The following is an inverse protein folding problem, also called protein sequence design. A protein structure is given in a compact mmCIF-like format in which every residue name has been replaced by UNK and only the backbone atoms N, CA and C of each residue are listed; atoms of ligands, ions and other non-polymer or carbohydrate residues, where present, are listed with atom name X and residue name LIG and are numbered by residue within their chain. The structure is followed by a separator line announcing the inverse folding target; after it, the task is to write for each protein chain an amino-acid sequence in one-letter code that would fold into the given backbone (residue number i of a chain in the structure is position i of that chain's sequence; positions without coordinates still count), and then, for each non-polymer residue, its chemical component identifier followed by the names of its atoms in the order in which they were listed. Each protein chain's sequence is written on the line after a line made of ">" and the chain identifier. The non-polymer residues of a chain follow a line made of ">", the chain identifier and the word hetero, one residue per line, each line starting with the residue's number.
data_IF_399831756158
#
_entry.id   IF_399831756158
#
_cell.length_a   1.000
_cell.length_b   1.000
_cell.length_c   1.000
_cell.angle_alpha   90.00
_cell.angle_beta   90.00
_cell.angle_gamma   90.00
#
_symmetry.space_group_name_H-M   'P 1'
#
loop_
_entity.id
_entity.type
_entity.pdbx_description
1 polymer ?
#
# COMPACT_ATOMS: atom_id res chain seq x y z
N UNK A 1 -28.35 20.37 8.47
CA UNK A 1 -28.18 19.94 9.69
C UNK A 1 -26.52 19.11 8.80
N UNK A 2 -25.41 19.77 9.25
CA UNK A 2 -24.33 19.18 8.49
C UNK A 2 -23.54 17.68 9.76
N UNK A 3 -23.97 16.63 9.23
CA UNK A 3 -23.12 15.93 10.09
C UNK A 3 -22.04 15.54 10.00
N UNK A 4 -21.54 16.20 10.97
CA UNK A 4 -19.70 16.11 11.14
C UNK A 4 -19.56 14.86 11.69
N UNK A 5 -19.48 13.57 11.32
CA UNK A 5 -19.39 12.54 11.54
C UNK A 5 -17.85 12.80 11.54
N UNK A 6 -16.71 13.00 12.49
CA UNK A 6 -15.63 12.64 12.39
C UNK A 6 -15.20 11.61 12.49
N UNK A 7 -15.34 10.93 11.27
CA UNK A 7 -15.21 9.46 10.51
C UNK A 7 -13.66 9.15 10.39
N UNK A 8 -12.52 8.51 11.76
CA UNK A 8 -11.11 8.46 11.36
C UNK A 8 -10.97 8.33 10.00
N UNK A 9 -10.05 9.02 9.29
CA UNK A 9 -10.11 8.56 7.65
C UNK A 9 -8.80 6.70 7.52
N UNK A 10 -8.34 6.86 8.78
CA UNK A 10 -7.59 5.73 8.12
C UNK A 10 -8.33 4.23 8.56
N UNK A 11 -9.79 4.40 9.06
CA UNK A 11 -9.95 3.15 9.09
C UNK A 11 -10.73 2.18 7.75
N UNK A 12 -10.86 1.65 7.17
CA UNK A 12 -11.32 0.46 6.00
C UNK A 12 -12.11 -0.54 6.34
N UNK A 13 -13.00 -1.00 5.80
CA UNK A 13 -13.65 -2.37 5.73
C UNK A 13 -13.56 -3.39 4.75
N UNK A 14 -14.12 -4.33 4.35
CA UNK A 14 -13.23 -5.46 3.25
C UNK A 14 -13.96 -4.84 2.21
N UNK A 15 -14.62 -4.42 2.07
CA UNK A 15 -15.24 -3.73 1.04
C UNK A 15 -14.09 -2.59 0.34
N UNK A 16 -13.60 -1.71 0.92
CA UNK A 16 -12.34 -1.11 0.43
C UNK A 16 -11.04 -1.43 0.03
N UNK A 17 -10.44 -0.70 -0.99
CA UNK A 17 -9.44 -1.14 -1.75
C UNK A 17 -8.32 -1.18 -0.76
N UNK A 18 -7.56 -2.49 -1.13
CA UNK A 18 -6.65 -2.89 0.01
C UNK A 18 -5.25 -2.34 -1.24
N UNK A 19 -4.44 -1.42 -0.32
CA UNK A 19 -3.09 -1.23 -0.91
C UNK A 19 -1.84 -1.44 0.30
N UNK A 20 -1.11 -1.77 -0.24
CA UNK A 20 0.53 -1.89 0.65
C UNK A 20 1.16 -0.40 0.85
N UNK A 21 2.06 -0.37 1.68
CA UNK A 21 2.63 0.99 1.73
C UNK A 21 3.87 1.38 0.72
N UNK A 22 4.06 0.63 -0.08
CA UNK A 22 5.17 0.40 -1.31
C UNK A 22 4.20 0.81 -2.73
N UNK A 23 3.07 -0.01 -2.25
CA UNK A 23 2.02 0.50 -4.03
C UNK A 23 1.54 1.51 -3.65
N UNK A 24 1.29 2.32 -2.30
CA UNK A 24 0.86 3.61 -2.12
C UNK A 24 2.33 5.21 -2.31
N UNK A 25 3.29 4.79 -2.08
CA UNK A 25 4.11 5.07 -2.40
C UNK A 25 4.52 5.22 -4.29
N UNK A 26 4.42 4.33 -4.93
CA UNK A 26 4.42 4.34 -6.21
C UNK A 26 2.92 4.94 -6.86
N UNK A 27 1.93 5.01 -6.00
CA UNK A 27 0.89 5.35 -6.80
C UNK A 27 1.67 7.44 -6.39
N UNK A 28 1.93 7.98 -5.73
CA UNK A 28 1.96 9.22 -5.25
C UNK A 28 3.22 9.37 -6.10
N UNK A 29 4.25 9.12 -6.53
CA UNK A 29 5.04 9.09 -7.50
C UNK A 29 4.98 9.68 -9.07
N UNK A 30 3.60 8.63 -9.06
CA UNK A 30 2.65 9.25 -10.77
C UNK A 30 2.16 10.15 -10.98
N UNK A 31 1.63 11.00 -9.92
CA UNK A 31 0.45 11.87 -9.64
C UNK A 31 1.22 13.03 -9.34
N UNK A 32 0.67 14.33 -10.31
CA UNK A 32 1.59 15.62 -10.40
C UNK A 32 0.50 16.53 -9.50
N UNK A 33 0.88 17.31 -8.45
CA UNK A 33 -0.28 18.32 -7.54
C UNK A 33 -1.17 19.18 -8.57
N UNK A 34 -0.32 19.47 -9.53
CA UNK A 34 -1.01 20.66 -10.51
C UNK A 34 -2.42 20.37 -11.16
N UNK A 35 -2.39 18.45 -11.01
CA UNK A 35 -3.64 18.71 -11.81
C UNK A 35 -4.82 17.93 -11.00
N UNK A 36 -4.41 18.00 -10.06
CA UNK A 36 -5.54 17.99 -8.69
C UNK A 36 -6.34 18.82 -8.44
N UNK A 37 -7.35 18.96 -8.13
CA UNK A 37 -8.02 19.37 -7.48
C UNK A 37 -8.18 20.01 -6.21
N UNK A 38 -8.51 21.37 -5.54
CA UNK A 38 -7.94 21.52 -3.69
C UNK A 38 -8.80 20.46 -2.94
N UNK A 39 -9.80 19.68 -3.32
CA UNK A 39 -10.44 18.26 -2.82
C UNK A 39 -9.59 17.51 -3.04
N UNK A 40 -8.89 16.58 -4.29
CA UNK A 40 -7.98 15.73 -4.62
C UNK A 40 -6.68 16.05 -3.90
N UNK A 41 -6.15 17.42 -3.34
CA UNK A 41 -4.99 17.27 -2.69
C UNK A 41 -5.06 17.38 -1.36
N UNK A 42 -6.42 17.63 -0.59
CA UNK A 42 -6.54 17.16 0.67
C UNK A 42 -6.65 15.94 1.24
N UNK A 43 -7.54 15.27 0.10
CA UNK A 43 -7.08 13.80 0.26
C UNK A 43 -5.95 12.63 0.58
N UNK A 44 -5.15 13.31 -0.64
CA UNK A 44 -3.76 13.11 -0.50
C UNK A 44 -2.97 13.46 0.40
N UNK A 45 -3.02 14.57 1.01
CA UNK A 45 -2.55 15.12 2.41
C UNK A 45 -2.91 14.08 3.42
N UNK A 46 -4.41 14.35 3.73
CA UNK A 46 -4.81 13.16 4.58
C UNK A 46 -4.49 11.87 5.14
N UNK A 47 -4.04 11.18 2.85
CA UNK A 47 -3.59 9.75 3.42
C UNK A 47 -2.66 9.65 3.51
N UNK A 48 -1.21 10.92 3.46
CA UNK A 48 -0.19 10.80 3.33
C UNK A 48 0.01 10.82 5.27
N UNK A 49 -0.48 11.41 5.66
CA UNK A 49 -0.77 11.30 7.07
C UNK A 49 -0.62 10.25 7.59
N UNK A 50 -1.85 9.38 7.39
CA UNK A 50 -1.69 8.09 8.16
C UNK A 50 -1.09 7.10 7.39
N UNK A 51 -0.50 6.92 6.35
CA UNK A 51 0.49 6.33 5.79
C UNK A 51 1.92 6.80 6.52
N UNK A 52 2.38 7.98 6.66
CA UNK A 52 3.56 8.58 7.71
C UNK A 52 3.27 7.67 8.81
N UNK A 53 2.01 7.93 9.74
CA UNK A 53 1.71 6.90 11.24
C UNK A 53 2.22 5.66 10.87
N UNK A 54 1.51 5.35 9.97
CA UNK A 54 1.77 3.87 9.35
C UNK A 54 3.03 2.98 9.77
N UNK A 55 4.13 3.58 8.69
CA UNK A 55 5.00 3.42 8.76
C UNK A 55 5.71 3.43 9.87
N UNK A 56 5.78 4.46 10.65
CA UNK A 56 6.67 4.87 12.18
C UNK A 56 5.93 3.65 12.95
N UNK A 57 4.99 3.13 12.94
CA UNK A 57 4.09 1.94 13.81
C UNK A 57 4.56 0.80 13.38
N UNK A 58 5.16 0.46 12.01
CA UNK A 58 4.94 -0.72 11.52
C UNK A 58 6.51 -1.62 12.24
N UNK A 59 7.04 -0.66 12.85
CA UNK A 59 8.56 -1.20 13.33
C UNK A 59 7.79 -1.76 14.88
N UNK A 60 7.63 -1.16 15.20
CA UNK A 60 6.79 -1.09 16.39
C UNK A 60 6.36 -2.32 16.81
N UNK A 61 5.10 -2.74 15.77
CA UNK A 61 3.96 -4.08 15.83
C UNK A 61 4.64 -4.96 15.45
N UNK A 62 5.75 -4.83 14.61
CA UNK A 62 6.69 -6.46 13.95
C UNK A 62 7.86 -6.57 15.23
N UNK A 63 8.47 -5.32 16.10
CA UNK A 63 9.29 -6.13 16.77
C UNK A 63 8.92 -7.41 18.06
N UNK A 64 7.63 -7.67 18.79
CA UNK A 64 7.31 -8.67 18.89
C UNK A 64 7.44 -10.26 18.61
N UNK A 65 6.97 -10.00 17.30
CA UNK A 65 6.96 -11.24 16.64
C UNK A 65 8.41 -11.44 15.74
N UNK A 66 9.45 -10.45 15.61
CA UNK A 66 10.52 -10.98 15.47
C UNK A 66 11.24 -11.41 16.69
N UNK A 67 11.11 -10.89 17.56
CA UNK A 67 11.41 -11.45 19.02
C UNK A 67 10.85 -12.67 19.35
N UNK A 68 9.72 -13.11 19.16
CA UNK A 68 9.25 -14.44 19.10
C UNK A 68 9.48 -15.34 17.91
N UNK A 69 9.85 -14.97 16.94
CA UNK A 69 10.87 -15.80 16.16
C UNK A 69 11.97 -16.12 16.35
N UNK A 70 12.65 -14.82 16.55
CA UNK A 70 14.37 -15.33 17.28
C UNK A 70 14.37 -16.31 18.76
N UNK A 71 13.38 -15.67 19.38
CA UNK A 71 13.33 -16.80 20.18
C UNK A 71 12.99 -18.29 20.44
N UNK A 72 11.99 -18.78 19.04
CA UNK A 72 11.72 -20.00 19.08
C UNK A 72 13.03 -21.00 17.85
N UNK A 73 13.59 -19.77 17.40
CA UNK A 73 14.89 -20.53 16.61
C UNK A 73 16.08 -20.67 17.71
N UNK A 74 16.62 -19.60 18.87
CA UNK A 74 17.43 -19.58 19.27
C UNK A 74 17.48 -20.69 20.16
N UNK A 75 16.11 -21.03 20.70
CA UNK A 75 15.31 -21.96 22.07
C UNK A 75 15.57 -20.91 23.36
N UNK A 76 15.41 -21.72 24.71
CA UNK A 76 15.24 -20.31 25.88
C UNK A 76 16.52 -20.55 26.40
N UNK A 77 17.09 -19.25 27.01
CA UNK A 77 18.27 -18.42 27.10
C UNK A 77 18.32 -19.09 28.78
N UNK A 78 19.23 -19.76 28.62
CA UNK A 78 20.04 -20.67 29.90
C UNK A 78 21.49 -19.50 30.33
N UNK A 79 21.17 -19.69 31.79
CA UNK A 79 21.87 -18.79 32.56
C UNK A 79 23.51 -19.13 32.12
N UNK A 80 24.36 -19.01 31.63
CA UNK A 80 25.77 -19.89 31.29
C UNK A 80 26.11 -19.72 29.85
N UNK A 81 25.01 -19.51 28.86
CA UNK A 81 25.52 -19.66 27.71
C UNK A 81 25.50 -18.60 26.90
N UNK A 82 26.59 -17.98 25.69
CA UNK A 82 26.63 -17.38 24.44
C UNK A 82 25.45 -17.30 23.96
N UNK A 83 24.30 -17.78 23.96
CA UNK A 83 23.07 -17.60 23.22
C UNK A 83 22.26 -16.52 23.49
N UNK A 84 22.59 -15.04 24.23
CA UNK A 84 22.14 -14.09 24.53
C UNK A 84 22.87 -13.20 22.99
N UNK A 85 23.84 -13.46 22.61
CA UNK A 85 24.68 -12.85 21.96
C UNK A 85 24.11 -13.10 20.59
N UNK A 86 23.82 -14.58 20.35
CA UNK A 86 23.08 -14.76 19.44
C UNK A 86 21.53 -14.27 18.93
N UNK A 87 20.99 -14.11 19.77
CA UNK A 87 19.63 -13.27 20.14
C UNK A 87 19.55 -12.56 19.37
N UNK A 88 20.51 -10.96 19.54
CA UNK A 88 20.71 -10.34 19.09
C UNK A 88 21.07 -10.41 17.54
N UNK A 89 21.70 -10.67 17.43
CA UNK A 89 22.24 -10.85 15.47
C UNK A 89 21.41 -11.52 15.26
N UNK A 90 20.69 -12.58 15.64
CA UNK A 90 19.64 -13.07 14.83
C UNK A 90 18.33 -12.43 14.57
N UNK A 91 17.87 -11.04 15.82
CA UNK A 91 16.91 -10.41 15.98
C UNK A 91 17.07 -9.20 15.08
N UNK A 92 18.53 -9.00 14.85
CA UNK A 92 18.67 -7.71 13.32
C UNK A 92 18.99 -8.29 12.47
N UNK A 93 18.25 -9.72 11.83
CA UNK A 93 17.80 -10.09 10.63
C UNK A 93 16.67 -10.49 10.31
N UNK A 94 16.28 -11.16 11.64
CA UNK A 94 14.76 -11.57 11.83
C UNK A 94 13.80 -9.96 11.39
N UNK A 95 13.97 -9.16 11.90
CA UNK A 95 13.22 -7.56 12.27
C UNK A 95 13.48 -7.06 10.88
N UNK A 96 13.61 -7.16 10.46
CA UNK A 96 13.92 -5.93 8.68
C UNK A 96 12.93 -7.11 8.30
N UNK A 97 13.04 -8.31 8.15
CA UNK A 97 12.39 -8.99 7.66
C UNK A 97 10.78 -9.17 8.32
N UNK A 98 10.87 -8.91 8.84
CA UNK A 98 9.32 -8.80 9.97
C UNK A 98 8.61 -7.40 9.40
N UNK A 99 9.39 -6.26 8.67
CA UNK A 99 9.03 -5.04 8.96
C UNK A 99 8.95 -5.19 7.63
N UNK A 100 9.51 -5.39 6.54
CA UNK A 100 9.61 -5.77 5.08
C UNK A 100 8.08 -6.63 4.48
N UNK A 101 7.87 -7.73 5.76
CA UNK A 101 6.26 -8.22 5.55
C UNK A 101 5.35 -7.39 5.98
N UNK A 102 5.62 -6.72 6.88
CA UNK A 102 4.46 -5.76 7.80
C UNK A 102 4.21 -4.51 6.57
N UNK A 103 5.37 -4.21 5.78
CA UNK A 103 5.03 -2.70 4.67
C UNK A 103 4.16 -3.03 3.41
N UNK A 104 4.85 -4.70 2.95
CA UNK A 104 3.84 -5.33 2.07
C UNK A 104 2.66 -5.77 2.11
N UNK A 105 2.16 -6.01 3.10
CA UNK A 105 0.89 -6.38 3.32
C UNK A 105 -0.04 -5.25 3.04
N UNK A 106 -1.27 -5.78 2.12
CA UNK A 106 -2.03 -4.64 1.73
C UNK A 106 -2.97 -4.81 3.08
N UNK A 107 -3.49 -3.32 3.40
CA UNK A 107 -4.24 -3.06 4.20
C UNK A 107 -5.33 -2.37 3.68
N UNK A 108 -6.46 -2.57 3.75
CA UNK A 108 -8.08 -1.69 3.29
C UNK A 108 -8.18 -0.78 3.64
N UNK A 109 -8.24 0.52 3.13
CA UNK A 109 -8.68 2.29 3.70
C UNK A 109 -9.63 2.71 2.62
N UNK A 110 -10.62 3.17 3.45
CA UNK A 110 -11.93 3.92 3.16
C UNK A 110 -10.97 5.32 1.89
N UNK A 111 -10.04 6.01 2.20
CA UNK A 111 -9.37 7.02 1.08
C UNK A 111 -8.48 6.60 0.37
N UNK A 112 -7.97 5.22 0.00
CA UNK A 112 -7.58 4.60 -1.20
C UNK A 112 -9.10 4.56 -2.27
N UNK A 113 -9.68 4.15 -1.49
CA UNK A 113 -11.03 3.58 -2.17
C UNK A 113 -11.69 5.31 -2.76
N UNK A 114 -12.00 6.02 -2.27
CA UNK A 114 -12.65 7.75 -2.07
C UNK A 114 -11.32 8.49 -3.34
N UNK A 115 -10.60 7.33 -3.23
CA UNK A 115 -8.99 8.61 -4.43
C UNK A 115 -9.28 8.13 -5.74
N UNK A 116 -9.16 6.47 -5.69
CA UNK A 116 -9.01 5.54 -7.05
C UNK A 116 -10.96 5.16 -7.68
N UNK A 117 -11.74 5.27 -6.57
CA UNK A 117 -12.93 5.40 -7.05
C UNK A 117 -13.72 6.40 -7.88
N UNK A 118 -12.81 7.45 -7.67
CA UNK A 118 -13.92 8.76 -7.77
C UNK A 118 -14.24 8.59 -8.84
N UNK A 119 -15.38 8.96 -9.73
CA UNK A 119 -16.00 9.28 -10.87
C UNK A 119 -15.58 10.44 -11.84
N UNK A 120 -15.04 11.16 -10.99
CA UNK A 120 -14.56 13.10 -11.29
C UNK A 120 -13.64 13.49 -12.09
N UNK A 121 -13.09 13.94 -12.35
CA UNK A 121 -11.61 14.27 -13.18
C UNK A 121 -10.55 13.91 -12.38
N UNK A 122 -10.64 14.06 -11.20
CA UNK A 122 -9.15 13.70 -9.92
C UNK A 122 -8.94 12.09 -10.24
N UNK A 123 -9.96 11.46 -10.22
CA UNK A 123 -9.90 9.99 -10.13
C UNK A 123 -9.44 9.51 -11.26
N UNK A 124 -10.03 10.15 -12.79
CA UNK A 124 -10.09 9.90 -13.70
C UNK A 124 -8.52 9.79 -14.34
N UNK A 125 -8.00 11.09 -13.98
CA UNK A 125 -6.39 11.82 -13.70
C UNK A 125 -5.42 10.62 -13.08
N UNK A 126 -6.09 10.16 -11.91
CA UNK A 126 -4.84 9.30 -10.76
C UNK A 126 -4.65 7.61 -11.97
N UNK A 127 -5.95 7.61 -12.02
CA UNK A 127 -6.22 6.39 -12.55
C UNK A 127 -5.43 6.29 -14.17
N UNK A 128 -5.59 7.14 -14.95
CA UNK A 128 -4.63 7.51 -16.43
C UNK A 128 -3.51 7.96 -16.08
N UNK A 129 -2.95 8.60 -14.99
CA UNK A 129 -1.43 8.43 -14.78
C UNK A 129 -0.75 7.27 -14.13
N UNK A 130 -1.33 6.61 -13.34
CA UNK A 130 -0.61 5.26 -12.55
C UNK A 130 -0.63 4.31 -13.86
N UNK A 131 -1.56 4.50 -15.38
CA UNK A 131 -1.78 3.25 -16.00
C UNK A 131 -0.64 3.88 -17.14
N UNK A 132 -0.22 5.23 -16.95
CA UNK A 132 0.53 5.34 -17.72
C UNK A 132 2.39 5.16 -17.82
N UNK A 133 2.34 5.44 -16.27
CA UNK A 133 3.65 5.75 -15.79
C UNK A 133 3.62 4.08 -15.06
N UNK A 134 2.99 3.48 -14.61
CA UNK A 134 3.24 2.12 -13.11
C UNK A 134 2.10 1.14 -14.23
N UNK A 135 2.21 0.10 -15.18
CA UNK A 135 1.11 -0.54 -16.11
C UNK A 135 0.99 -1.49 -14.81
N UNK A 136 2.75 -2.04 -14.30
CA UNK A 136 2.37 -3.39 -13.78
C UNK A 136 1.53 -2.86 -12.47
N UNK A 137 1.41 -1.64 -11.63
CA UNK A 137 0.80 -1.57 -10.56
C UNK A 137 -0.59 -1.16 -10.96
N UNK A 138 -0.95 -0.84 -12.59
CA UNK A 138 -2.45 -0.58 -12.52
C UNK A 138 -3.07 -2.15 -12.96
N UNK A 139 -2.55 -2.95 -13.58
CA UNK A 139 -2.85 -4.13 -13.75
C UNK A 139 -3.18 -4.70 -12.50
N UNK A 140 -2.65 -4.64 -11.32
CA UNK A 140 -2.76 -5.36 -10.03
C UNK A 140 -4.06 -4.55 -9.61
N UNK A 141 -4.48 -3.33 -9.53
CA UNK A 141 -5.46 -2.33 -9.05
C UNK A 141 -6.24 -2.46 -10.19
N UNK A 142 -6.66 -2.23 -11.28
CA UNK A 142 -7.91 -2.51 -12.14
C UNK A 142 -8.55 -4.10 -11.55
N UNK A 143 -7.72 -5.04 -11.37
CA UNK A 143 -8.30 -6.45 -10.69
C UNK A 143 -8.91 -5.94 -9.81
N UNK A 144 -8.27 -5.63 -8.70
CA UNK A 144 -8.90 -5.47 -7.40
C UNK A 144 -9.86 -4.16 -7.43
N UNK A 145 -10.32 -3.25 -8.25
CA UNK A 145 -11.47 -2.60 -8.93
C UNK A 145 -12.37 -3.18 -9.23
N UNK A 146 -12.07 -3.99 -10.04
CA UNK A 146 -13.29 -4.75 -10.76
C UNK A 146 -13.51 -5.55 -10.02
N UNK A 147 -13.05 -6.65 -8.74
CA UNK A 147 -13.09 -7.81 -7.63
C UNK A 147 -14.28 -6.64 -6.81
N UNK A 148 -14.33 -5.57 -6.71
CA UNK A 148 -14.96 -5.24 -5.72
C UNK A 148 -16.04 -4.04 -6.21
N UNK A 149 -16.70 -4.11 -7.59
CA UNK A 149 -17.45 -3.68 -8.88
C UNK A 149 -17.63 -2.42 -8.93
N UNK A 150 -16.16 -2.09 -8.33
CA UNK A 150 -16.18 -0.78 -9.41
C UNK A 150 -15.85 -0.86 -11.24
N UNK A 151 -16.33 -0.05 -11.94
CA UNK A 151 -16.51 -0.18 -13.51
C UNK A 151 -15.85 0.95 -13.61
N UNK A 152 -15.03 1.16 -14.65
CA UNK A 152 -13.86 2.41 -15.14
C UNK A 152 -13.48 1.85 -16.70
N UNK A 153 -13.74 3.07 -17.35
CA UNK A 153 -13.49 2.89 -18.64
C UNK A 153 -11.65 2.42 -19.07
N UNK A 154 -11.28 2.90 -18.53
CA UNK A 154 -9.67 2.33 -18.55
C UNK A 154 -9.41 1.17 -17.65
N UNK A 155 -10.21 0.55 -17.21
CA UNK A 155 -9.89 -1.21 -16.33
C UNK A 155 -9.46 -1.72 -17.90
N UNK A 156 -8.43 -2.36 -17.77
CA UNK A 156 -8.08 -3.22 -18.66
C UNK A 156 -8.75 -4.88 -18.93
N UNK A 157 -9.70 -4.86 -17.76
CA UNK A 157 -11.18 -5.86 -17.90
C UNK A 157 -12.11 -5.82 -19.16
N UNK A 158 -12.35 -4.04 -18.96
CA UNK A 158 -12.96 -3.56 -20.09
C UNK A 158 -12.30 -3.60 -21.38
N UNK A 159 -11.21 -2.91 -21.60
CA UNK A 159 -10.52 -3.25 -22.66
C UNK A 159 -10.39 -4.23 -23.25
N UNK A 160 -10.96 -4.55 -24.38
CA UNK A 160 -10.81 -6.11 -25.25
C UNK A 160 -9.67 -7.16 -25.07
N UNK A 161 -9.75 -7.87 -24.64
CA UNK A 161 -8.77 -9.43 -24.37
C UNK A 161 -8.18 -9.40 -25.44
N UNK A 162 -7.75 -8.66 -26.15
CA UNK A 162 -7.19 -8.88 -27.98
C UNK A 162 -5.98 -8.11 -27.87
N UNK A 163 -5.22 -7.53 -26.89
CA UNK A 163 -3.70 -6.81 -27.00
C UNK A 163 -2.78 -7.55 -26.04
N UNK A 164 -1.86 -8.32 -26.46
CA UNK A 164 -0.68 -8.80 -25.36
C UNK A 164 -0.28 -7.84 -24.92
N UNK A 165 -0.07 -8.66 -23.19
CA UNK A 165 0.62 -7.82 -22.32
C UNK A 165 1.82 -7.17 -22.54
N UNK A 166 1.70 -6.20 -23.20
CA UNK A 166 3.61 -4.84 -22.97
C UNK A 166 4.08 -5.18 -21.65
N UNK A 167 3.66 -5.27 -20.46
CA UNK A 167 4.82 -4.87 -19.53
C UNK A 167 5.90 -5.58 -18.86
N UNK A 168 6.27 -6.76 -20.01
CA UNK A 168 7.47 -7.30 -19.76
C UNK A 168 8.64 -6.77 -20.10
N UNK A 169 8.30 -5.41 -20.53
CA UNK A 169 9.51 -4.45 -21.27
C UNK A 169 9.43 -2.90 -20.28
N UNK A 170 9.97 -2.73 -19.46
CA UNK A 170 9.98 -1.59 -18.65
C UNK A 170 10.90 -0.31 -19.97
N UNK A 171 10.24 0.56 -20.04
CA UNK A 171 11.05 1.73 -20.95
C UNK A 171 11.56 2.12 -20.34
N UNK A 172 11.89 2.31 -19.21
CA UNK A 172 13.13 3.33 -17.96
C UNK A 172 14.26 1.98 -17.89
N UNK A 173 14.62 1.13 -18.87
CA UNK A 173 15.53 -0.30 -18.67
C UNK A 173 16.97 0.36 -18.87
N UNK A 174 16.80 1.98 -19.67
CA UNK A 174 17.92 2.23 -20.17
C UNK A 174 18.55 3.65 -19.54
#
# INVERSE_FOLDING_TARGET
>A
MADRNYKFWGNGDKNDIPLSYEEYFEIIDTVQDERLSKEGIMKFKNLHEINSYGLLYVPVYTMPFAFLLTRAITGPAKRGHSGYRNLWTLMSLNWPLACWFGYTQPIPRKLYTDILADQGPDGSYVRQSIKQQRPGLWRKLSRRLHTQKYVFPEMLENTNKTEFPTDFVSPNAL
#
